data_IF_259791831614
#
_entry.id   IF_259791831614
#
_cell.length_a   1.000
_cell.length_b   1.000
_cell.length_c   1.000
_cell.angle_alpha   90.00
_cell.angle_beta   90.00
_cell.angle_gamma   90.00
#
_symmetry.space_group_name_H-M   'P 1'
#
loop_
_entity.id
_entity.type
_entity.pdbx_description
1 polymer ?
#
# COMPACT_ATOMS: atom_id res chain seq x y z
N UNK A 1 -30.01 -10.00 3.84
CA UNK A 1 -28.74 -11.08 3.65
C UNK A 1 -27.88 -11.64 2.48
N UNK A 2 -26.81 -10.90 2.49
CA UNK A 2 -26.45 -10.78 1.28
C UNK A 2 -24.76 -11.94 1.64
N UNK A 3 -25.04 -13.07 0.76
CA UNK A 3 -24.39 -13.90 0.96
C UNK A 3 -22.75 -14.09 0.32
N UNK A 4 -21.61 -13.76 1.01
CA UNK A 4 -20.52 -14.18 0.97
C UNK A 4 -19.69 -14.44 -0.64
N UNK A 5 -18.95 -13.60 -0.71
CA UNK A 5 -18.28 -13.60 -2.08
C UNK A 5 -16.86 -14.12 -1.68
N UNK A 6 -16.60 -15.12 -0.50
CA UNK A 6 -15.31 -15.73 -0.36
C UNK A 6 -16.09 -17.28 -0.67
N UNK A 7 -15.34 -17.58 -2.06
CA UNK A 7 -15.30 -18.83 -2.29
C UNK A 7 -14.03 -19.73 -1.90
N UNK A 8 -14.24 -20.80 -0.88
CA UNK A 8 -12.71 -21.46 -0.66
C UNK A 8 -11.98 -21.29 -1.44
N UNK A 9 -10.84 -20.59 -1.82
CA UNK A 9 -9.57 -20.66 -2.24
C UNK A 9 -9.49 -22.38 -2.54
N UNK A 10 -9.18 -22.83 -3.96
CA UNK A 10 -8.58 -23.92 -4.38
C UNK A 10 -7.41 -23.89 -3.96
N UNK A 11 -6.90 -25.57 -3.56
CA UNK A 11 -5.81 -25.56 -3.19
C UNK A 11 -4.46 -25.43 -3.98
N UNK A 12 -5.11 -25.16 -5.87
CA UNK A 12 -4.01 -24.99 -6.57
C UNK A 12 -4.03 -23.33 -6.65
N UNK A 13 -4.83 -22.42 -5.89
CA UNK A 13 -4.90 -21.04 -6.05
C UNK A 13 -3.67 -20.74 -5.01
N UNK A 14 -3.43 -21.81 -4.07
CA UNK A 14 -2.75 -21.40 -2.70
C UNK A 14 -0.96 -21.70 -3.01
N UNK A 15 -0.80 -21.95 -4.82
CA UNK A 15 0.47 -22.40 -5.31
C UNK A 15 1.22 -21.22 -5.03
N UNK A 16 2.68 -21.23 -4.43
CA UNK A 16 3.75 -20.54 -4.79
C UNK A 16 4.26 -20.29 -6.76
N UNK A 17 4.40 -19.13 -6.51
CA UNK A 17 5.08 -19.29 -8.28
C UNK A 17 5.97 -18.06 -8.24
N UNK A 18 7.63 -18.32 -8.84
CA UNK A 18 8.35 -17.39 -8.95
C UNK A 18 7.80 -16.29 -9.86
N UNK A 19 8.23 -15.43 -9.51
CA UNK A 19 8.25 -14.16 -9.86
C UNK A 19 10.03 -13.67 -9.87
N UNK A 20 9.92 -12.91 -11.40
CA UNK A 20 11.77 -11.30 -10.85
C UNK A 20 10.63 -10.42 -10.69
N UNK A 21 10.74 -9.49 -9.98
CA UNK A 21 10.31 -7.73 -10.05
C UNK A 21 11.66 -7.09 -9.62
N UNK A 22 11.88 -5.62 -10.32
CA UNK A 22 12.48 -4.94 -10.25
C UNK A 22 12.04 -3.95 -8.77
N UNK A 23 13.02 -4.03 -7.85
CA UNK A 23 12.86 -3.27 -6.45
C UNK A 23 14.19 -2.68 -5.55
N UNK A 24 13.71 -1.33 -5.33
CA UNK A 24 14.75 -0.67 -5.20
C UNK A 24 15.99 -0.78 -5.90
N UNK A 25 15.64 -0.53 -7.37
CA UNK A 25 16.80 -0.28 -8.46
C UNK A 25 17.71 -1.50 -8.94
N UNK A 26 17.09 -3.08 -7.93
CA UNK A 26 17.26 -4.03 -8.68
C UNK A 26 16.43 -4.88 -9.00
N UNK A 27 16.83 -6.38 -9.87
CA UNK A 27 16.26 -7.31 -9.70
C UNK A 27 16.26 -8.32 -8.50
N UNK A 28 14.84 -8.85 -8.20
CA UNK A 28 14.69 -9.78 -6.54
C UNK A 28 13.75 -10.77 -7.28
N UNK A 29 14.49 -12.17 -7.33
CA UNK A 29 13.71 -13.44 -7.24
C UNK A 29 12.97 -13.56 -5.58
N UNK A 30 11.17 -13.30 -6.15
CA UNK A 30 10.40 -13.41 -5.08
C UNK A 30 9.50 -14.61 -5.51
N UNK A 31 8.53 -14.84 -4.68
CA UNK A 31 6.94 -15.46 -5.18
C UNK A 31 5.89 -14.92 -4.82
N UNK A 32 4.94 -14.96 -5.47
CA UNK A 32 3.38 -14.77 -5.69
C UNK A 32 2.26 -16.03 -5.95
N UNK A 33 1.54 -15.91 -5.92
CA UNK A 33 0.07 -16.58 -5.79
C UNK A 33 -0.82 -16.19 -6.79
N UNK A 34 -1.96 -16.65 -7.19
CA UNK A 34 -2.76 -16.62 -8.25
C UNK A 34 -3.73 -16.03 -7.19
N UNK A 35 -3.85 -16.36 -5.98
CA UNK A 35 -4.64 -16.08 -4.97
C UNK A 35 -4.57 -14.63 -4.70
N UNK A 36 -3.30 -14.05 -5.08
CA UNK A 36 -2.93 -12.51 -4.57
C UNK A 36 -2.94 -11.81 -5.44
N UNK A 37 -3.05 -10.61 -5.30
CA UNK A 37 -3.19 -9.77 -6.49
C UNK A 37 -1.99 -9.03 -7.50
N UNK A 38 -1.94 -9.42 -8.52
CA UNK A 38 -1.15 -8.99 -9.79
C UNK A 38 0.02 -9.82 -9.48
N UNK A 39 -0.32 -11.46 -9.70
CA UNK A 39 0.37 -12.34 -9.65
C UNK A 39 1.21 -12.97 -10.78
N UNK A 40 1.37 -11.59 -11.65
CA UNK A 40 1.70 -11.99 -12.87
C UNK A 40 3.12 -11.58 -12.36
N UNK A 41 2.94 -10.37 -11.86
CA UNK A 41 4.28 -9.34 -11.65
C UNK A 41 3.85 -8.33 -11.10
N UNK A 42 4.81 -7.00 -11.41
CA UNK A 42 4.79 -5.79 -10.56
C UNK A 42 3.60 -4.96 -11.45
N UNK A 43 2.58 -4.79 -10.97
CA UNK A 43 0.82 -3.88 -11.11
C UNK A 43 1.32 -2.72 -11.92
N UNK A 44 1.05 -2.35 -12.98
CA UNK A 44 1.12 -0.87 -13.39
C UNK A 44 1.34 0.34 -12.62
N UNK A 45 0.28 0.09 -11.24
CA UNK A 45 -0.32 1.35 -10.80
C UNK A 45 0.98 1.53 -10.12
N UNK A 46 1.70 0.32 -8.78
CA UNK A 46 2.47 -0.27 -8.08
C UNK A 46 3.81 0.08 -8.36
N UNK A 47 4.26 -0.17 -10.00
CA UNK A 47 4.97 0.89 -10.75
C UNK A 47 5.69 1.60 -10.30
N UNK A 48 3.97 2.56 -10.98
CA UNK A 48 4.12 4.23 -10.97
C UNK A 48 4.52 4.46 -9.41
N UNK A 49 4.04 4.11 -8.38
CA UNK A 49 4.57 4.70 -6.92
C UNK A 49 5.89 4.41 -6.91
N UNK A 50 6.08 2.94 -6.96
CA UNK A 50 7.49 2.84 -6.71
C UNK A 50 8.21 4.19 -7.54
N UNK A 51 8.53 3.86 -8.48
CA UNK A 51 9.02 5.02 -8.93
C UNK A 51 9.14 6.41 -8.89
N UNK A 52 8.75 6.50 -7.53
CA UNK A 52 8.38 7.92 -6.83
C UNK A 52 8.36 8.10 -5.71
N UNK A 53 8.96 6.90 -5.12
CA UNK A 53 8.63 6.80 -3.13
C UNK A 53 9.82 7.57 -2.87
N UNK A 54 11.48 7.70 -3.69
CA UNK A 54 12.20 8.76 -3.26
C UNK A 54 11.93 9.95 -3.53
N UNK A 55 10.71 10.38 -4.48
CA UNK A 55 10.21 12.00 -4.66
C UNK A 55 9.30 12.27 -3.80
N UNK A 56 8.55 11.32 -2.96
CA UNK A 56 7.23 11.60 -2.09
C UNK A 56 7.98 12.39 -0.86
N UNK A 57 7.53 12.82 -0.32
CA UNK A 57 7.45 13.86 0.98
C UNK A 57 8.48 12.95 1.58
N UNK A 58 9.86 13.34 2.07
CA UNK A 58 10.91 12.64 3.13
C UNK A 58 10.23 12.20 4.12
N UNK A 59 11.19 10.77 3.80
CA UNK A 59 11.08 9.94 5.35
C UNK A 59 11.64 10.01 6.39
N UNK A 60 11.28 10.46 7.82
CA UNK A 60 12.64 10.68 8.93
C UNK A 60 12.71 9.31 9.12
N UNK A 61 14.23 9.25 9.25
CA UNK A 61 14.74 8.09 10.00
C UNK A 61 14.09 7.59 11.11
N UNK A 62 14.21 6.54 10.93
CA UNK A 62 13.30 5.49 12.01
C UNK A 62 11.88 5.76 12.07
N UNK A 63 11.47 6.05 10.90
CA UNK A 63 9.85 6.22 10.32
C UNK A 63 9.12 5.19 10.63
N UNK A 64 7.92 5.25 11.38
CA UNK A 64 6.59 3.98 10.89
C UNK A 64 5.99 4.21 9.94
N UNK A 65 6.33 3.02 8.62
CA UNK A 65 6.12 3.02 7.41
C UNK A 65 4.85 2.04 7.21
N UNK A 66 3.69 2.33 6.32
CA UNK A 66 2.47 1.49 5.93
C UNK A 66 2.45 1.18 5.00
N UNK A 67 2.64 -0.05 4.28
CA UNK A 67 2.05 -0.52 3.03
C UNK A 67 0.64 -1.48 2.94
N UNK A 68 -0.50 -0.42 2.61
CA UNK A 68 -1.89 -0.78 2.44
C UNK A 68 -2.17 -1.53 1.67
N UNK A 69 -2.93 -3.06 1.96
CA UNK A 69 -3.20 -3.83 0.50
C UNK A 69 -1.74 -4.16 0.16
N UNK A 70 -1.01 -5.06 1.26
CA UNK A 70 -0.02 -4.96 0.41
C UNK A 70 0.68 -6.56 -0.66
N UNK A 71 -0.39 -7.22 -1.09
CA UNK A 71 -0.37 -8.32 -2.02
C UNK A 71 0.73 -9.20 -2.01
N UNK A 72 1.67 -9.22 -2.58
CA UNK A 72 3.05 -9.91 -2.51
C UNK A 72 4.14 -9.41 -1.62
N UNK A 73 3.98 -7.75 -1.67
CA UNK A 73 4.68 -7.06 -0.89
C UNK A 73 5.39 -6.01 -1.67
N UNK A 74 5.20 -5.56 -2.57
CA UNK A 74 5.98 -5.17 -3.69
C UNK A 74 6.42 -3.76 -2.95
N UNK A 75 5.46 -2.80 -2.03
CA UNK A 75 5.40 -1.69 -1.66
C UNK A 75 6.41 -1.39 -0.15
N UNK A 76 6.26 -2.54 0.54
CA UNK A 76 7.11 -2.94 1.52
C UNK A 76 8.11 -3.31 1.74
N UNK A 77 8.33 -4.13 0.32
CA UNK A 77 9.85 -4.78 0.60
C UNK A 77 10.61 -4.00 -0.11
N UNK A 78 10.07 -2.51 -1.11
CA UNK A 78 10.82 -1.88 -1.39
C UNK A 78 11.39 -0.74 -0.12
N UNK A 79 10.46 -0.03 0.49
CA UNK A 79 10.20 0.53 2.24
C UNK A 79 11.32 0.22 2.55
N UNK A 80 11.70 -1.05 3.07
CA UNK A 80 12.60 -1.68 4.20
C UNK A 80 13.97 -1.84 3.17
N UNK A 81 14.06 -1.80 1.93
CA UNK A 81 15.17 -1.86 0.99
C UNK A 81 16.00 -0.24 1.30
N UNK A 82 14.95 0.34 0.85
CA UNK A 82 15.07 1.68 0.51
C UNK A 82 15.47 2.50 2.53
N UNK A 83 14.80 2.32 3.08
CA UNK A 83 14.47 2.61 4.80
C UNK A 83 14.72 1.75 5.49
N UNK A 84 16.49 1.27 6.02
CA UNK A 84 16.63 -0.29 6.68
C UNK A 84 16.34 0.43 7.86
N UNK A 85 16.30 0.84 8.75
CA UNK A 85 15.98 1.58 10.00
C UNK A 85 14.88 1.79 10.37
N UNK A 86 13.82 1.93 9.38
CA UNK A 86 11.71 2.23 9.04
C UNK A 86 11.69 0.96 10.15
N UNK A 87 11.03 1.01 10.66
CA UNK A 87 9.41 -0.36 10.91
C UNK A 87 8.87 0.27 10.19
N UNK A 88 8.77 -0.77 9.30
CA UNK A 88 7.63 -0.94 7.91
C UNK A 88 6.78 -2.30 8.63
N UNK A 89 5.28 -1.44 8.10
CA UNK A 89 4.07 -2.84 8.31
C UNK A 89 3.52 -2.93 7.14
N UNK A 90 3.30 -4.15 6.45
CA UNK A 90 2.47 -4.35 5.65
C UNK A 90 1.13 -5.03 5.87
N UNK A 91 0.19 -4.87 5.48
CA UNK A 91 -1.19 -4.77 5.91
C UNK A 91 -1.96 -5.42 4.63
N UNK A 92 -2.97 -6.41 4.62
CA UNK A 92 -3.76 -6.77 4.17
C UNK A 92 -4.68 -7.94 4.71
N UNK A 93 -6.52 -8.05 4.04
CA UNK A 93 -7.18 -8.24 4.66
C UNK A 93 -6.67 -10.28 4.29
N UNK A 94 -6.08 -10.28 3.19
CA UNK A 94 -5.91 -11.88 2.32
C UNK A 94 -4.60 -12.41 3.15
N UNK A 95 -5.02 -13.52 4.24
CA UNK A 95 -3.87 -14.13 4.41
C UNK A 95 -2.80 -14.56 4.00
N UNK A 96 -3.46 -14.90 2.90
CA UNK A 96 -2.29 -15.69 1.40
C UNK A 96 -1.39 -14.53 0.87
N UNK A 97 -1.80 -13.39 1.33
CA UNK A 97 -1.43 -12.51 0.39
C UNK A 97 -0.44 -11.76 1.64
N UNK A 98 -0.52 -11.76 3.33
CA UNK A 98 0.59 -11.52 4.91
C UNK A 98 1.49 -12.56 4.47
N UNK A 99 1.38 -14.00 4.09
CA UNK A 99 2.17 -15.14 3.76
C UNK A 99 3.33 -15.14 2.71
N UNK A 100 2.74 -14.55 1.70
CA UNK A 100 3.50 -14.27 0.66
C UNK A 100 4.49 -12.93 1.02
N UNK A 101 3.53 -11.94 1.71
CA UNK A 101 4.70 -10.94 1.78
C UNK A 101 5.83 -11.40 2.65
N UNK A 102 5.66 -12.20 3.86
CA UNK A 102 6.53 -12.29 5.25
C UNK A 102 7.22 -13.44 4.63
N UNK A 103 7.11 -14.39 3.40
CA UNK A 103 8.42 -15.24 2.85
C UNK A 103 9.14 -14.54 1.93
N UNK A 104 8.84 -13.47 1.24
CA UNK A 104 9.83 -12.51 0.52
C UNK A 104 10.66 -11.67 1.56
N UNK A 105 9.84 -11.26 2.32
CA UNK A 105 10.69 -10.33 3.08
C UNK A 105 11.70 -10.95 4.19
N UNK A 106 11.33 -12.80 4.18
CA UNK A 106 12.75 -13.43 4.80
C UNK A 106 13.46 -13.76 3.78
N UNK A 107 13.11 -14.18 2.42
CA UNK A 107 14.12 -14.48 1.41
C UNK A 107 15.11 -13.12 1.18
N UNK A 108 14.76 -11.85 1.27
CA UNK A 108 15.73 -11.02 1.26
C UNK A 108 16.26 -10.29 2.78
N UNK A 109 16.14 -11.08 3.47
CA UNK A 109 16.49 -10.83 4.72
C UNK A 109 16.18 -9.78 5.31
N UNK A 110 14.58 -8.88 5.27
CA UNK A 110 14.67 -7.95 5.68
C UNK A 110 13.14 -8.10 6.64
N UNK A 111 13.07 -7.25 7.96
CA UNK A 111 12.33 -6.89 8.29
C UNK A 111 11.08 -5.94 8.21
N UNK A 112 10.20 -7.22 8.26
CA UNK A 112 8.38 -6.45 8.08
C UNK A 112 8.06 -6.75 9.34
N UNK A 113 6.76 -5.85 9.32
CA UNK A 113 5.60 -6.52 10.84
C UNK A 113 4.12 -6.61 9.41
N UNK A 114 4.11 -8.05 9.08
CA UNK A 114 3.12 -8.50 8.64
C UNK A 114 1.88 -8.34 9.20
N UNK A 115 0.57 -8.05 9.31
CA UNK A 115 -0.17 -8.11 10.19
C UNK A 115 -1.57 -7.94 9.07
N UNK A 116 -3.01 -8.68 10.06
CA UNK A 116 -4.19 -8.47 9.40
C UNK A 116 -4.68 -6.88 10.10
N UNK A 117 -5.39 -5.96 9.38
CA UNK A 117 -6.08 -4.73 9.50
C UNK A 117 -6.45 -4.67 11.27
N UNK A 118 -6.63 -5.70 11.38
CA UNK A 118 -7.82 -5.99 12.88
C UNK A 118 -6.36 -6.35 13.93
N UNK A 119 -5.42 -6.44 13.66
CA UNK A 119 -3.68 -7.10 14.19
C UNK A 119 -3.12 -5.89 14.49
N UNK A 120 -3.54 -4.79 14.10
CA UNK A 120 -2.41 -3.48 14.23
C UNK A 120 -2.86 -2.46 15.25
N UNK A 121 -2.53 -2.31 16.47
CA UNK A 121 -2.87 -1.66 17.16
C UNK A 121 -3.29 -0.36 17.25
N UNK A 122 -4.76 -0.12 17.65
CA UNK A 122 -5.91 0.87 16.77
C UNK A 122 -4.93 2.68 17.45
N UNK A 123 -4.32 2.94 18.33
CA UNK A 123 -3.40 3.92 18.61
C UNK A 123 -2.23 4.22 17.99
N UNK A 124 -1.58 2.92 17.09
CA UNK A 124 -0.86 2.99 16.25
C UNK A 124 -0.47 4.11 15.11
N UNK A 125 0.41 5.29 15.28
CA UNK A 125 0.35 6.58 14.07
C UNK A 125 1.61 5.80 13.36
N UNK A 126 1.24 6.17 11.96
CA UNK A 126 2.15 6.26 10.87
C UNK A 126 2.89 7.47 10.53
N UNK A 127 4.48 7.29 10.07
CA UNK A 127 4.61 8.85 9.74
C UNK A 127 4.62 8.85 7.87
N UNK A 128 4.21 7.73 7.20
CA UNK A 128 4.13 7.40 5.73
C UNK A 128 2.96 6.02 5.93
N UNK A 129 2.24 6.47 5.15
CA UNK A 129 1.42 5.12 4.53
C UNK A 129 1.36 5.28 2.77
N UNK A 130 1.57 4.04 2.27
CA UNK A 130 1.64 4.21 0.65
C UNK A 130 0.92 2.99 0.50
N UNK A 131 0.00 2.71 -0.98
CA UNK A 131 -1.16 2.48 -1.04
C UNK A 131 -1.29 1.90 -2.55
N UNK A 132 -1.37 1.03 -3.16
CA UNK A 132 -2.35 0.92 -4.36
C UNK A 132 -3.71 0.16 -4.05
N UNK A 133 -5.13 1.46 -3.71
CA UNK A 133 -6.01 0.82 -2.69
C UNK A 133 -6.70 0.39 -3.99
N UNK A 134 -7.63 -0.72 -3.18
CA UNK A 134 -8.27 -2.09 -3.75
C UNK A 134 -9.77 -1.04 -4.16
N UNK A 135 -9.39 -0.36 -5.59
CA UNK A 135 -10.77 0.66 -6.35
C UNK A 135 -12.12 -0.22 -6.48
N UNK A 136 -11.88 -1.60 -6.51
CA UNK A 136 -12.74 -2.06 -7.34
C UNK A 136 -13.73 -2.84 -6.14
N UNK A 137 -13.73 -3.00 -4.91
CA UNK A 137 -14.46 -3.10 -2.95
C UNK A 137 -15.55 -2.42 -3.49
N UNK A 138 -15.84 -1.07 -3.89
CA UNK A 138 -17.09 -0.43 -3.69
C UNK A 138 -16.55 1.22 -3.69
N UNK A 139 -17.57 1.68 -3.60
CA UNK A 139 -17.36 3.41 -3.05
C UNK A 139 -17.18 3.35 -1.77
N UNK A 140 -18.24 3.18 -0.90
CA UNK A 140 -18.09 3.33 0.40
C UNK A 140 -17.09 2.61 1.16
N UNK A 141 -16.79 1.31 1.07
CA UNK A 141 -15.94 0.30 1.12
C UNK A 141 -14.15 1.31 1.35
N UNK A 142 -14.16 1.80 0.01
CA UNK A 142 -12.75 2.24 -0.34
C UNK A 142 -12.61 3.13 0.50
N UNK A 143 -13.97 4.19 0.52
CA UNK A 143 -14.17 5.54 1.41
C UNK A 143 -13.76 5.15 2.69
N UNK A 144 -14.49 4.28 4.19
CA UNK A 144 -14.05 3.75 5.14
C UNK A 144 -12.52 3.34 5.66
N UNK A 145 -12.14 2.26 4.68
CA UNK A 145 -10.62 2.03 4.47
C UNK A 145 -9.60 3.24 4.64
N UNK A 146 -9.91 3.95 3.62
CA UNK A 146 -9.07 5.01 3.30
C UNK A 146 -9.18 6.52 4.44
N UNK A 147 -10.53 6.75 5.42
CA UNK A 147 -10.64 7.39 6.31
C UNK A 147 -9.96 6.70 7.40
N UNK A 148 -10.67 5.17 7.43
CA UNK A 148 -9.47 4.57 8.55
C UNK A 148 -8.22 4.35 9.12
N UNK A 149 -7.47 4.41 7.72
CA UNK A 149 -5.82 4.48 7.78
C UNK A 149 -5.44 5.89 7.48
N UNK A 150 -5.63 6.69 6.78
CA UNK A 150 -5.56 8.30 6.61
C UNK A 150 -5.60 9.03 8.17
N UNK A 151 -6.82 8.53 8.73
CA UNK A 151 -6.79 8.83 10.03
C UNK A 151 -5.72 8.78 11.31
N UNK A 152 -5.10 7.54 10.88
CA UNK A 152 -3.65 6.84 11.54
C UNK A 152 -2.25 8.26 11.38
N UNK A 153 -2.29 8.40 10.53
CA UNK A 153 -1.42 9.67 9.77
C UNK A 153 -0.86 10.18 11.35
N UNK A 154 0.64 10.16 11.42
CA UNK A 154 1.25 11.16 12.50
C UNK A 154 0.84 12.58 12.25
N UNK A 155 1.09 13.43 13.07
CA UNK A 155 0.82 14.67 13.09
C UNK A 155 1.65 15.66 11.85
N UNK A 156 2.72 14.93 10.95
CA UNK A 156 3.66 15.38 10.01
C UNK A 156 3.52 14.11 8.92
N UNK A 157 2.85 13.09 9.51
CA UNK A 157 2.73 11.92 8.45
C UNK A 157 2.14 12.08 6.88
N UNK A 158 2.60 11.88 6.66
CA UNK A 158 1.92 11.66 4.51
C UNK A 158 1.20 10.42 3.95
N UNK A 159 0.13 10.20 3.16
CA UNK A 159 -0.02 9.03 2.49
C UNK A 159 0.27 9.43 0.90
N UNK A 160 0.93 8.31 0.13
CA UNK A 160 1.01 8.47 -1.00
C UNK A 160 0.29 6.94 -1.60
N UNK A 161 -1.35 7.56 -2.39
CA UNK A 161 -2.40 6.60 -2.94
C UNK A 161 -2.17 6.74 -5.27
N UNK A 162 -1.54 5.45 -5.09
CA UNK A 162 -1.62 5.37 -6.54
C UNK A 162 -3.23 4.95 -6.98
N UNK A 163 -4.05 5.99 -7.83
CA UNK A 163 -5.12 5.54 -8.16
C UNK A 163 -5.41 6.10 -9.80
N UNK A 164 -6.04 5.09 -10.55
CA UNK A 164 -6.18 5.81 -11.88
C UNK A 164 -6.74 6.80 -12.07
N UNK A 165 -6.88 7.29 -13.61
CA UNK A 165 -7.69 8.49 -14.03
C UNK A 165 -8.84 8.32 -13.91
N UNK A 166 -9.10 7.03 -15.03
CA UNK A 166 -10.21 6.73 -15.43
C UNK A 166 -11.28 6.04 -14.11
N UNK A 167 -10.92 5.74 -13.01
CA UNK A 167 -11.66 4.94 -11.58
C UNK A 167 -11.25 6.36 -11.03
N UNK A 168 -11.75 7.22 -10.94
CA UNK A 168 -12.25 8.29 -10.25
C UNK A 168 -11.14 8.97 -9.31
N UNK A 169 -10.10 9.45 -9.72
CA UNK A 169 -8.76 9.87 -8.88
C UNK A 169 -9.12 11.53 -8.20
N UNK A 170 -9.62 12.14 -9.36
CA UNK A 170 -9.98 13.41 -9.38
C UNK A 170 -11.23 13.51 -8.05
N UNK A 171 -12.43 13.16 -7.94
CA UNK A 171 -13.76 12.68 -7.36
C UNK A 171 -12.90 12.29 -5.86
N UNK A 172 -11.84 11.65 -6.21
CA UNK A 172 -12.05 10.59 -4.50
C UNK A 172 -10.60 12.10 -4.24
N UNK A 173 -9.49 12.46 -4.78
CA UNK A 173 -8.82 13.68 -4.03
C UNK A 173 -9.38 14.66 -3.30
N UNK A 174 -10.85 14.98 -4.04
CA UNK A 174 -11.34 16.33 -3.91
C UNK A 174 -12.74 15.97 -2.11
N UNK A 175 -12.87 14.49 -2.46
CA UNK A 175 -13.64 13.72 -1.39
C UNK A 175 -12.42 13.88 -0.19
N UNK A 176 -11.81 12.95 -0.36
CA UNK A 176 -10.29 13.05 1.05
C UNK A 176 -9.97 14.27 1.51
N UNK A 177 -9.67 15.68 0.60
CA UNK A 177 -9.97 16.73 1.14
C UNK A 177 -11.11 17.38 2.06
N UNK A 178 -12.28 16.96 1.39
CA UNK A 178 -13.67 17.68 1.93
C UNK A 178 -13.39 16.64 3.72
N UNK A 179 -12.52 15.30 3.94
CA UNK A 179 -13.26 14.37 5.22
C UNK A 179 -12.19 14.27 5.56
N UNK A 180 -10.57 14.81 5.25
CA UNK A 180 -9.75 14.98 6.27
C UNK A 180 -9.18 16.14 7.25
N UNK A 181 -10.20 16.78 7.56
CA UNK A 181 -9.85 18.52 8.76
C UNK A 181 -8.37 18.14 9.46
N UNK A 182 -7.65 18.97 8.60
CA UNK A 182 -6.14 19.62 9.03
C UNK A 182 -4.93 18.84 7.96
N UNK A 183 -5.66 18.22 7.16
CA UNK A 183 -4.77 17.93 6.12
C UNK A 183 -5.41 18.32 4.84
N UNK A 184 -4.14 18.41 3.63
CA UNK A 184 -4.37 18.64 2.21
C UNK A 184 -4.34 17.53 1.46
N UNK A 185 -4.82 17.44 0.08
CA UNK A 185 -4.89 16.29 -0.30
C UNK A 185 -4.06 16.81 -2.78
N UNK A 186 -3.66 16.69 -2.30
CA UNK A 186 -2.70 17.09 -3.63
C UNK A 186 -1.61 15.95 -4.72
N UNK A 187 -2.57 16.60 -6.12
CA UNK A 187 -2.29 15.41 -7.31
C UNK A 187 -0.79 15.75 -7.47
N UNK A 188 0.49 14.91 -6.64
CA UNK A 188 1.74 14.94 -6.90
C UNK A 188 2.64 14.66 -7.97
N UNK A 189 1.97 13.36 -8.80
CA UNK A 189 2.31 12.61 -10.13
C UNK A 189 1.01 11.93 -11.00
N UNK A 190 1.70 12.14 -12.28
CA UNK A 190 1.15 11.62 -13.24
C UNK A 190 1.38 10.75 -14.07
N UNK A 191 1.77 9.58 -14.30
CA UNK A 191 2.25 8.67 -15.43
C UNK A 191 1.57 7.38 -15.54
N UNK A 192 1.35 7.09 -17.25
CA UNK A 192 1.19 5.79 -17.43
C UNK A 192 -0.83 6.07 -17.30
N UNK A 193 -1.41 6.90 -17.27
CA UNK A 193 -2.78 6.50 -16.28
C UNK A 193 -2.96 6.40 -15.09
N UNK A 194 -2.10 6.42 -14.54
CA UNK A 194 -1.93 7.06 -13.32
C UNK A 194 -2.33 7.94 -12.52
N UNK A 195 -2.82 8.42 -11.51
CA UNK A 195 -2.35 9.55 -10.34
C UNK A 195 -1.36 9.00 -9.22
N UNK A 196 -0.75 9.96 -8.48
CA UNK A 196 -0.36 9.71 -7.33
C UNK A 196 -1.33 10.67 -5.97
N UNK A 197 -2.02 10.88 -5.60
CA UNK A 197 -2.29 11.53 -4.58
C UNK A 197 -1.54 11.33 -3.43
N UNK A 198 -1.38 12.38 -2.67
CA UNK A 198 -0.60 12.50 -1.92
C UNK A 198 -1.46 13.50 -0.43
N UNK A 199 -1.68 12.98 0.64
CA UNK A 199 -2.56 13.49 2.02
C UNK A 199 -1.44 13.77 2.93
N UNK A 200 -1.14 15.01 2.91
CA UNK A 200 -0.44 15.52 3.76
C UNK A 200 -0.71 16.99 4.81
N UNK A 201 0.10 17.30 5.37
CA UNK A 201 -0.37 18.68 5.86
C UNK A 201 -1.10 19.46 5.38
N UNK A 202 -1.59 20.46 5.96
CA UNK A 202 -1.81 21.96 5.20
C UNK A 202 -0.71 22.74 5.71
N UNK A 203 -0.20 23.32 4.31
CA UNK A 203 1.36 24.07 4.31
C UNK A 203 0.79 25.38 5.19
N UNK A 204 1.82 25.56 5.95
CA UNK A 204 1.74 27.14 7.50
C UNK A 204 1.30 26.60 8.38
N UNK A 205 0.60 25.41 9.69
CA UNK A 205 0.09 25.28 10.59
C UNK A 205 1.80 24.60 11.61
#
# INVERSE_FOLDING_TARGET
MSEHYFSPTSATDASRLPLTARLAGAERDLFTSRAVFSARGLDKATAVLLDRLDTLAPVPSGARMLDLGCGWGPIALSAALLHPDADVWAVDVSERAREITAENAERLGLRLRVAAPDDVPSDLLFDTIWSNPPIRIGKQELHDLLLRWCGRLSAQGTAGLVVGKNLGADPLAAWLDDQLPGRTVQKVASAKGFRILEVGQLAGS
#
